data_IF_278897568261
#
_entry.id   IF_278897568261
#
_cell.length_a   1.000
_cell.length_b   1.000
_cell.length_c   1.000
_cell.angle_alpha   90.00
_cell.angle_beta   90.00
_cell.angle_gamma   90.00
#
_symmetry.space_group_name_H-M   'P 1'
#
loop_
_entity.id
_entity.type
_entity.pdbx_description
1 polymer ?
#
# COMPACT_ATOMS: atom_id res chain seq x y z
N UNK A 1 3.69 -10.30 9.25
CA UNK A 1 5.05 -10.18 9.08
C UNK A 1 5.79 -9.26 9.72
N UNK A 2 7.19 -8.81 9.78
CA UNK A 2 7.99 -8.08 10.12
C UNK A 2 8.96 -7.34 9.30
N UNK A 3 8.55 -6.02 9.25
CA UNK A 3 10.18 -4.97 8.62
C UNK A 3 10.85 -4.52 9.88
N UNK A 4 12.34 -4.70 9.65
CA UNK A 4 13.17 -4.73 11.32
C UNK A 4 13.37 -2.87 10.97
N UNK A 5 13.77 -2.18 11.64
CA UNK A 5 14.20 -0.99 11.59
C UNK A 5 15.72 -0.73 11.19
N UNK A 6 16.76 -1.86 11.29
CA UNK A 6 17.66 -1.91 10.79
C UNK A 6 17.80 -2.26 9.31
N UNK A 7 17.04 -3.11 8.53
CA UNK A 7 16.96 -2.90 7.26
C UNK A 7 17.76 -2.29 6.61
N UNK A 8 18.30 -3.35 5.49
CA UNK A 8 19.00 -2.15 4.80
C UNK A 8 18.87 -1.40 4.00
N UNK A 9 17.38 -1.15 3.25
CA UNK A 9 16.49 -0.44 2.67
C UNK A 9 16.13 0.92 2.67
N UNK A 10 16.72 1.77 3.96
CA UNK A 10 16.61 2.68 4.73
C UNK A 10 15.44 2.61 5.59
N UNK A 11 15.58 3.44 6.90
CA UNK A 11 14.47 3.89 7.90
C UNK A 11 13.47 4.14 7.52
N UNK A 12 13.37 5.23 6.36
CA UNK A 12 12.29 5.48 5.77
C UNK A 12 11.17 4.91 5.05
N UNK A 13 11.36 3.20 4.49
CA UNK A 13 10.68 2.42 4.28
C UNK A 13 9.54 2.39 5.06
N UNK A 14 9.94 2.16 6.36
CA UNK A 14 9.16 2.14 7.89
C UNK A 14 8.16 3.01 7.88
N UNK A 15 8.72 4.65 8.01
CA UNK A 15 7.37 5.68 7.79
C UNK A 15 7.02 5.75 6.47
N UNK A 16 7.22 5.88 5.66
CA UNK A 16 6.09 5.43 4.27
C UNK A 16 5.31 4.25 4.36
N UNK A 17 5.86 3.01 5.07
CA UNK A 17 4.78 2.15 5.49
C UNK A 17 3.61 2.68 6.27
N UNK A 18 3.88 2.84 7.24
CA UNK A 18 3.17 3.47 8.37
C UNK A 18 2.38 4.72 8.20
N UNK A 19 3.05 5.69 7.05
CA UNK A 19 1.94 6.89 6.86
C UNK A 19 1.21 6.52 5.62
N UNK A 20 1.50 5.54 4.49
CA UNK A 20 0.47 4.86 3.91
C UNK A 20 -0.18 4.09 4.39
N UNK A 21 -0.05 3.78 5.41
CA UNK A 21 -1.19 2.76 5.89
C UNK A 21 -2.46 3.45 6.99
N UNK A 22 -1.74 4.34 6.93
CA UNK A 22 -3.29 5.09 7.48
C UNK A 22 -3.70 6.25 6.54
N UNK A 23 -3.18 6.63 5.79
CA UNK A 23 -3.77 7.58 4.43
C UNK A 23 -4.71 6.40 3.13
N UNK A 24 -3.91 4.69 3.15
CA UNK A 24 -5.33 3.80 2.89
C UNK A 24 -6.44 3.50 3.49
N UNK A 25 -6.41 3.35 4.99
CA UNK A 25 -7.58 3.20 5.88
C UNK A 25 -8.57 4.31 6.07
N UNK A 26 -7.97 5.75 5.20
CA UNK A 26 -9.20 7.00 5.19
C UNK A 26 -9.73 6.45 3.57
N UNK A 27 -8.77 6.26 2.58
CA UNK A 27 -9.55 5.89 1.41
C UNK A 27 -10.50 4.60 1.49
N UNK A 28 -10.33 4.07 2.18
CA UNK A 28 -10.58 2.51 2.58
C UNK A 28 -10.81 1.24 1.60
N UNK A 29 -9.37 1.57 1.09
CA UNK A 29 -8.44 0.76 0.27
C UNK A 29 -8.29 -1.01 1.43
N UNK A 30 -8.92 -1.50 0.62
CA UNK A 30 -7.97 -3.35 1.39
C UNK A 30 -6.92 -3.36 1.24
N UNK A 31 -5.90 -2.78 3.07
CA UNK A 31 -4.59 -3.54 3.08
C UNK A 31 -4.50 -3.98 4.12
N UNK A 32 -3.81 -4.78 4.93
CA UNK A 32 -3.53 -5.83 6.26
C UNK A 32 -3.43 -4.26 7.17
N UNK A 33 -4.16 -4.32 8.40
CA UNK A 33 -3.69 -3.99 9.14
C UNK A 33 -2.46 -3.87 9.62
N UNK A 34 -1.75 -2.32 10.54
CA UNK A 34 -0.68 -2.31 11.13
C UNK A 34 -0.33 -2.01 12.43
N UNK A 35 1.16 -2.35 13.22
CA UNK A 35 1.03 -2.41 14.28
C UNK A 35 2.48 -1.56 14.23
N UNK A 36 2.94 -1.12 15.40
CA UNK A 36 4.37 -0.98 16.04
C UNK A 36 4.49 -1.99 16.87
N UNK A 37 5.52 -2.82 16.66
CA UNK A 37 5.94 -3.90 17.09
C UNK A 37 7.42 -3.51 18.27
N UNK A 38 7.71 -3.34 19.93
CA UNK A 38 8.71 -3.29 20.33
C UNK A 38 9.74 -4.46 20.19
N UNK A 39 10.46 -4.91 20.14
CA UNK A 39 11.58 -5.17 20.72
C UNK A 39 12.59 -5.12 21.24
N UNK A 40 12.79 -6.32 22.58
CA UNK A 40 13.49 -5.29 23.64
C UNK A 40 14.73 -6.14 23.81
N UNK A 41 15.50 -5.52 23.87
CA UNK A 41 17.17 -5.96 23.93
C UNK A 41 16.94 -7.51 24.93
N UNK A 42 16.22 -7.65 26.01
CA UNK A 42 15.77 -9.33 26.38
C UNK A 42 15.00 -9.98 25.91
N UNK A 43 14.42 -9.84 24.94
CA UNK A 43 13.83 -10.40 24.23
C UNK A 43 14.73 -11.04 22.95
N UNK A 44 15.39 -10.55 22.50
CA UNK A 44 16.43 -10.87 21.15
C UNK A 44 17.73 -11.59 21.60
N UNK A 45 17.73 -11.26 22.69
CA UNK A 45 19.01 -12.05 23.66
C UNK A 45 18.15 -13.46 23.84
N UNK A 46 17.43 -13.61 24.60
CA UNK A 46 16.65 -14.68 24.62
C UNK A 46 16.28 -15.56 23.69
N UNK A 47 15.87 -14.95 22.24
CA UNK A 47 15.58 -15.21 20.22
C UNK A 47 16.85 -15.18 19.54
N UNK A 48 17.90 -15.57 19.78
CA UNK A 48 18.60 -15.20 18.73
C UNK A 48 18.15 -15.78 17.48
N UNK A 49 17.74 -16.55 16.94
CA UNK A 49 17.14 -16.93 15.67
C UNK A 49 16.25 -15.88 14.99
N UNK A 50 15.75 -15.05 15.59
CA UNK A 50 15.35 -13.45 15.27
C UNK A 50 16.68 -12.68 14.78
N UNK A 51 17.17 -12.79 12.95
CA UNK A 51 17.92 -11.99 12.77
C UNK A 51 17.90 -11.71 11.10
N UNK A 52 18.41 -10.97 10.93
CA UNK A 52 18.11 -10.34 9.57
C UNK A 52 19.13 -11.26 8.17
N UNK A 53 18.58 -11.68 7.70
CA UNK A 53 19.36 -12.85 6.26
C UNK A 53 19.62 -12.09 5.63
N UNK A 54 21.04 -11.64 5.58
CA UNK A 54 21.51 -10.56 3.97
C UNK A 54 22.28 -11.59 3.11
N UNK A 55 21.79 -12.47 2.12
CA UNK A 55 22.79 -13.77 1.61
C UNK A 55 23.48 -14.32 2.20
N UNK A 56 24.23 -14.95 2.70
CA UNK A 56 25.15 -15.72 3.54
C UNK A 56 25.17 -15.06 4.88
N UNK A 57 24.93 -13.89 5.09
CA UNK A 57 25.35 -12.78 6.31
C UNK A 57 23.54 -13.19 7.20
N UNK A 58 24.02 -12.92 8.79
CA UNK A 58 22.80 -12.99 9.82
C UNK A 58 23.49 -11.96 10.32
N UNK A 59 22.81 -11.04 10.29
CA UNK A 59 22.83 -8.98 11.38
C UNK A 59 21.72 -9.37 12.17
N UNK A 60 22.54 -9.21 13.52
CA UNK A 60 21.69 -8.80 14.48
C UNK A 60 20.64 -8.14 14.35
N UNK A 61 19.14 -8.49 14.60
CA UNK A 61 18.09 -7.39 15.25
C UNK A 61 18.33 -6.02 15.74
N UNK A 62 18.58 -5.09 15.77
CA UNK A 62 18.33 -3.87 16.62
C UNK A 62 17.22 -3.86 17.56
N UNK A 63 16.93 -3.56 18.75
CA UNK A 63 16.15 -3.50 19.48
C UNK A 63 15.27 -2.18 19.52
N UNK A 64 13.70 -1.97 19.67
CA UNK A 64 13.53 -0.20 19.58
C UNK A 64 12.13 -0.97 18.65
N UNK A 65 11.35 -0.01 18.00
CA UNK A 65 9.92 -0.53 17.41
C UNK A 65 10.40 -0.65 15.74
N UNK A 66 9.49 -1.46 15.67
CA UNK A 66 9.54 -2.16 14.14
C UNK A 66 8.55 -2.02 13.45
N UNK A 67 8.20 -2.02 11.98
CA UNK A 67 6.82 -2.17 11.31
C UNK A 67 6.51 -4.14 11.37
N UNK A 68 5.04 -3.60 11.75
CA UNK A 68 4.24 -4.97 11.40
C UNK A 68 2.90 -4.51 10.95
N UNK A 69 3.06 -5.68 9.91
CA UNK A 69 1.80 -6.21 9.20
C UNK A 69 1.01 -7.49 9.12
N UNK A 70 -0.18 -7.65 9.67
CA UNK A 70 -0.99 -8.54 9.93
C UNK A 70 -1.14 -9.27 9.02
N UNK A 71 -1.34 -10.57 9.00
CA UNK A 71 -1.70 -11.51 7.85
C UNK A 71 -2.95 -11.84 8.23
N UNK A 72 -3.27 -11.93 6.99
CA UNK A 72 -5.12 -11.87 7.01
C UNK A 72 -5.74 -13.13 7.40
N UNK A 73 -5.44 -13.75 8.47
CA UNK A 73 -6.30 -14.48 9.58
C UNK A 73 -5.27 -15.45 10.25
N UNK A 74 -5.80 -16.72 10.48
CA UNK A 74 -4.49 -17.55 10.87
C UNK A 74 -3.51 -18.05 9.65
N UNK A 75 -1.82 -17.95 10.23
CA UNK A 75 -1.43 -18.46 9.18
C UNK A 75 -1.31 -19.98 9.01
N UNK A 76 -1.98 -20.66 9.67
CA UNK A 76 -1.98 -22.08 9.56
C UNK A 76 -3.24 -23.04 9.22
N UNK A 77 -3.73 -21.74 8.79
CA UNK A 77 -5.49 -22.21 8.27
C UNK A 77 -6.03 -21.39 6.85
N UNK A 78 -5.60 -19.75 6.43
CA UNK A 78 -5.42 -19.24 5.36
C UNK A 78 -4.57 -19.29 4.70
N UNK A 79 -4.26 -19.75 3.56
CA UNK A 79 -3.42 -19.67 2.49
C UNK A 79 -3.27 -18.23 1.86
N UNK A 80 -2.13 -17.78 1.56
CA UNK A 80 -2.01 -16.51 1.08
C UNK A 80 -1.74 -16.62 -0.50
N UNK A 81 -1.77 -16.08 -1.34
CA UNK A 81 -1.58 -16.61 -2.81
C UNK A 81 -0.81 -14.80 -3.10
N UNK A 82 0.50 -14.93 -3.90
CA UNK A 82 1.17 -13.75 -4.73
C UNK A 82 0.64 -13.39 -5.64
N UNK A 83 0.03 -14.38 -6.38
CA UNK A 83 -0.73 -14.35 -7.88
C UNK A 83 -1.87 -15.27 -7.61
N UNK A 84 -2.87 -14.89 -8.49
CA UNK A 84 -4.10 -15.85 -9.53
C UNK A 84 -4.08 -15.63 -10.96
N UNK A 85 -4.50 -17.05 -11.07
CA UNK A 85 -4.92 -17.11 -12.89
C UNK A 85 -5.69 -15.46 -13.36
N UNK A 86 -5.39 -15.32 -14.84
CA UNK A 86 -6.25 -14.19 -15.25
C UNK A 86 -7.84 -14.97 -15.04
N UNK A 87 -8.17 -16.02 -15.12
CA UNK A 87 -9.52 -16.95 -15.34
C UNK A 87 -10.26 -16.29 -13.95
N UNK A 88 -9.72 -16.36 -12.78
CA UNK A 88 -9.79 -16.07 -11.67
C UNK A 88 -10.21 -14.49 -10.54
N UNK A 89 -9.11 -13.93 -11.50
CA UNK A 89 -9.01 -11.79 -11.11
C UNK A 89 -10.84 -11.52 -11.85
N UNK A 90 -11.41 -11.49 -12.01
CA UNK A 90 -12.99 -11.19 -12.48
C UNK A 90 -13.73 -11.78 -11.22
N UNK A 91 -13.22 -12.65 -10.37
CA UNK A 91 -13.86 -13.24 -9.20
C UNK A 91 -13.43 -12.44 -7.96
N UNK A 92 -12.52 -11.64 -7.81
CA UNK A 92 -12.04 -11.06 -6.89
C UNK A 92 -13.10 -10.30 -6.60
N UNK A 93 -13.32 -10.22 -4.83
CA UNK A 93 -14.52 -9.79 -4.38
C UNK A 93 -14.57 -7.94 -4.41
N UNK A 94 -13.43 -7.47 -4.03
CA UNK A 94 -12.56 -6.06 -4.36
C UNK A 94 -12.12 -5.55 -5.82
N UNK A 95 -12.62 -5.97 -6.76
CA UNK A 95 -11.76 -6.23 -8.22
C UNK A 95 -11.60 -3.96 -7.87
N UNK A 96 -12.47 -3.56 -7.87
CA UNK A 96 -12.25 -2.23 -8.07
C UNK A 96 -11.25 -1.45 -7.39
N UNK A 97 -10.73 -2.16 -5.68
CA UNK A 97 -9.39 -2.12 -5.03
C UNK A 97 -8.22 -1.79 -6.48
N UNK A 98 -7.97 -2.36 -7.09
CA UNK A 98 -7.36 -2.28 -8.11
C UNK A 98 -7.27 -0.45 -8.64
N UNK A 99 -8.62 -0.08 -9.24
CA UNK A 99 -8.83 1.51 -9.29
C UNK A 99 -8.38 2.45 -8.45
N UNK A 100 -8.92 2.28 -7.12
CA UNK A 100 -8.73 2.76 -5.47
C UNK A 100 -7.03 3.27 -5.52
N UNK A 101 -6.34 2.13 -5.49
CA UNK A 101 -5.07 2.20 -4.91
C UNK A 101 -4.14 3.10 -6.32
N UNK A 102 -4.57 2.39 -7.38
CA UNK A 102 -4.07 3.26 -8.59
C UNK A 102 -3.62 4.76 -8.57
N UNK A 103 -5.10 5.62 -7.66
CA UNK A 103 -5.42 6.82 -7.31
C UNK A 103 -4.96 7.00 -6.43
N UNK A 104 -4.33 6.45 -5.27
CA UNK A 104 -3.52 6.37 -4.20
C UNK A 104 -1.88 6.43 -4.58
N UNK A 105 -1.24 5.49 -5.81
CA UNK A 105 -0.25 5.03 -6.09
C UNK A 105 0.69 6.55 -7.19
N UNK A 106 -0.65 7.21 -7.62
CA UNK A 106 -0.43 8.10 -8.47
C UNK A 106 0.10 9.29 -7.49
N UNK A 107 -1.38 9.04 -6.31
CA UNK A 107 -0.61 10.42 -5.44
C UNK A 107 0.56 10.24 -4.64
N UNK A 108 0.91 9.03 -4.13
CA UNK A 108 1.99 9.14 -3.58
C UNK A 108 3.31 8.71 -4.14
N UNK A 109 3.26 8.74 -5.83
CA UNK A 109 4.32 8.66 -6.30
C UNK A 109 5.33 7.45 -5.98
N UNK A 110 4.14 6.25 -5.98
CA UNK A 110 4.75 5.19 -5.91
C UNK A 110 5.50 4.38 -6.66
N UNK A 111 6.98 4.69 -6.01
CA UNK A 111 7.97 3.98 -7.07
C UNK A 111 8.13 2.47 -7.59
N UNK A 112 7.85 1.70 -7.05
CA UNK A 112 7.30 0.03 -7.17
C UNK A 112 6.13 -0.08 -8.27
N UNK A 113 6.75 -1.26 -9.04
CA UNK A 113 4.94 -1.57 -9.77
C UNK A 113 4.12 -2.45 -8.20
N UNK A 114 2.82 -2.12 -8.09
CA UNK A 114 1.76 -2.54 -7.25
C UNK A 114 1.82 -3.77 -7.12
N UNK A 115 2.36 -3.96 -5.96
CA UNK A 115 1.60 -5.74 -5.35
C UNK A 115 0.47 -5.86 -4.02
N UNK A 116 -0.15 -6.93 -4.34
CA UNK A 116 -0.77 -7.66 -3.59
C UNK A 116 -0.91 -8.60 -3.37
N UNK A 117 -1.94 -8.83 -2.46
CA UNK A 117 -1.93 -10.53 -1.78
C UNK A 117 -3.61 -10.94 -2.31
N UNK A 118 -3.80 -12.29 -2.40
CA UNK A 118 -4.78 -12.68 -2.54
C UNK A 118 -5.13 -13.81 -1.04
N UNK A 119 -6.24 -14.34 -0.52
CA UNK A 119 -6.51 -14.52 0.24
C UNK A 119 -8.15 -15.17 0.05
N UNK A 120 -8.59 -16.56 0.46
CA UNK A 120 -10.05 -16.55 0.43
C UNK A 120 -11.09 -16.05 1.97
N UNK A 121 -11.95 -15.93 1.54
CA UNK A 121 -12.63 -14.77 2.45
C UNK A 121 -14.15 -15.25 2.33
N UNK A 122 -14.75 -15.18 3.28
CA UNK A 122 -16.30 -15.38 3.06
C UNK A 122 -16.77 -13.85 2.93
N UNK A 123 -17.47 -13.34 2.08
CA UNK A 123 -17.06 -11.84 2.06
C UNK A 123 -19.17 -11.85 1.60
N UNK A 124 -19.83 -10.72 1.67
CA UNK A 124 -20.86 -10.14 1.61
C UNK A 124 -21.01 -9.28 0.88
N UNK A 125 -21.93 -9.12 -0.21
CA UNK A 125 -22.57 -8.09 -1.29
C UNK A 125 -23.66 -8.04 -1.34
N UNK A 126 -23.82 -6.56 -1.78
CA UNK A 126 -25.14 -6.66 -1.87
C UNK A 126 -25.85 -6.71 -3.36
N UNK A 127 -25.00 -6.80 -4.17
CA UNK A 127 -25.05 -7.27 -5.61
C UNK A 127 -24.85 -8.71 -5.99
N UNK A 128 -24.14 -9.21 -5.48
CA UNK A 128 -24.91 -11.05 -5.24
C UNK A 128 -25.87 -11.23 -5.16
N UNK A 129 -26.06 -12.13 -5.88
CA UNK A 129 -27.88 -13.35 -6.19
C UNK A 129 -27.94 -13.69 -4.58
N UNK A 130 -28.89 -13.68 -3.92
CA UNK A 130 -28.99 -13.91 -2.74
C UNK A 130 -28.36 -13.25 -1.57
N UNK A 131 -27.66 -11.91 -1.46
CA UNK A 131 -26.95 -10.72 -1.21
C UNK A 131 -26.86 -10.84 0.32
N UNK A 132 -27.92 -11.88 1.27
CA UNK A 132 -27.82 -11.86 2.39
C UNK A 132 -26.51 -12.55 2.93
N UNK A 133 -26.32 -13.88 2.52
CA UNK A 133 -25.80 -14.93 3.36
C UNK A 133 -24.18 -14.20 2.41
N UNK A 134 -23.26 -14.50 3.15
CA UNK A 134 -21.88 -14.89 2.77
C UNK A 134 -21.06 -15.58 2.10
N UNK A 135 -20.49 -15.38 0.85
CA UNK A 135 -19.81 -16.67 0.09
C UNK A 135 -18.29 -16.55 -0.12
N UNK A 136 -17.66 -17.20 -0.15
CA UNK A 136 -16.41 -17.86 -0.28
C UNK A 136 -16.14 -16.70 -1.80
N UNK A 137 -14.91 -15.96 -1.44
CA UNK A 137 -14.41 -15.36 -2.88
C UNK A 137 -12.77 -15.16 -2.53
N UNK A 138 -12.04 -14.58 -3.77
CA UNK A 138 -10.81 -14.13 -3.27
C UNK A 138 -10.88 -12.53 -2.78
N UNK A 139 -10.48 -12.14 -2.00
CA UNK A 139 -10.09 -10.90 -1.73
C UNK A 139 -8.61 -10.60 -1.68
N UNK A 140 -8.44 -9.17 -2.86
CA UNK A 140 -7.58 -8.47 -3.16
C UNK A 140 -6.60 -7.73 -1.47
N UNK A 141 -5.77 -7.84 -1.07
CA UNK A 141 -5.03 -6.88 -0.34
C UNK A 141 -3.87 -5.88 -1.08
N UNK A 142 -3.88 -4.95 -0.82
CA UNK A 142 -2.48 -4.17 -1.01
C UNK A 142 -1.29 -4.06 -0.15
N UNK A 143 -0.43 -4.52 -0.65
CA UNK A 143 1.13 -4.49 0.48
C UNK A 143 1.48 -4.00 -0.25
N UNK A 144 3.13 -3.81 0.70
CA UNK A 144 4.41 -3.23 0.39
C UNK A 144 4.27 -1.72 0.12
N UNK A 145 3.89 -0.92 0.28
CA UNK A 145 3.85 0.70 0.68
C UNK A 145 5.43 0.93 0.43
N UNK A 146 6.66 0.39 0.76
CA UNK A 146 8.25 0.87 1.49
C UNK A 146 8.46 2.09 0.44
N UNK A 147 7.99 1.81 -1.07
CA UNK A 147 8.45 2.83 -2.20
C UNK A 147 7.32 3.78 -2.64
N UNK A 148 6.37 4.12 -1.46
CA UNK A 148 5.63 5.59 -1.77
C UNK A 148 6.54 6.61 -1.16
N UNK A 149 6.38 7.65 -2.05
CA UNK A 149 7.37 8.69 -1.59
C UNK A 149 8.29 8.41 -2.48
N UNK A 150 8.57 7.69 -3.63
CA UNK A 150 9.64 7.45 -4.19
C UNK A 150 10.85 6.35 -3.27
N UNK A 151 10.47 5.68 -2.25
CA UNK A 151 11.15 5.05 -1.33
C UNK A 151 12.13 5.89 -0.22
N UNK A 152 13.20 5.54 -0.04
CA UNK A 152 14.11 6.51 0.90
C UNK A 152 14.11 7.99 0.50
N UNK A 153 14.07 7.74 -1.25
CA UNK A 153 14.55 9.99 -1.67
C UNK A 153 13.74 11.11 -1.39
N UNK A 154 12.37 10.34 -0.83
CA UNK A 154 11.12 11.47 -0.17
C UNK A 154 11.29 12.75 -1.25
N UNK A 155 11.33 12.32 -3.12
CA UNK A 155 10.55 12.99 -3.68
C UNK A 155 9.28 12.54 -4.63
N UNK A 156 9.41 13.41 -5.55
CA UNK A 156 7.93 12.72 -6.18
C UNK A 156 8.15 12.53 -7.93
N UNK A 157 8.96 12.15 -8.19
CA UNK A 157 9.58 12.01 -9.89
C UNK A 157 8.04 11.56 -10.74
N UNK A 158 7.93 11.62 -11.47
CA UNK A 158 6.80 11.77 -12.56
C UNK A 158 6.61 10.57 -13.76
N UNK A 159 5.83 9.49 -13.33
CA UNK A 159 6.42 8.32 -14.47
C UNK A 159 4.54 8.05 -15.20
N UNK A 160 4.14 7.39 -16.16
CA UNK A 160 2.72 7.69 -16.63
C UNK A 160 2.46 5.59 -15.82
N UNK A 161 3.46 5.56 -16.17
CA UNK A 161 3.50 4.10 -15.63
C UNK A 161 3.80 3.79 -14.17
N UNK A 162 3.53 4.30 -13.37
CA UNK A 162 3.94 4.69 -11.72
C UNK A 162 2.74 3.80 -11.34
N UNK A 163 3.07 3.02 -10.22
CA UNK A 163 1.87 2.21 -9.78
C UNK A 163 0.85 1.34 -10.06
N UNK A 164 1.24 0.65 -11.63
CA UNK A 164 -0.01 0.26 -12.17
C UNK A 164 0.32 -1.14 -11.68
N UNK A 165 -0.17 -1.86 -11.63
CA UNK A 165 -0.73 -3.27 -11.12
C UNK A 165 0.11 -3.54 -13.01
N UNK A 166 0.97 -4.47 -12.81
CA UNK A 166 0.93 -5.35 -14.45
C UNK A 166 -0.11 -6.16 -14.97
N UNK A 167 -0.78 -6.31 -14.73
CA UNK A 167 -2.01 -7.00 -15.24
C UNK A 167 -3.23 -5.78 -15.63
N UNK A 168 -3.66 -6.10 -16.86
CA UNK A 168 -4.41 -4.79 -17.31
C UNK A 168 -5.69 -5.08 -17.20
N UNK A 169 -6.33 -6.55 -17.09
CA UNK A 169 -7.41 -7.31 -16.94
C UNK A 169 -8.33 -6.47 -15.49
N UNK A 170 -7.28 -5.97 -14.66
CA UNK A 170 -8.35 -5.25 -13.45
C UNK A 170 -8.76 -3.88 -13.66
N UNK A 171 -8.23 -3.50 -14.88
CA UNK A 171 -8.44 -2.03 -15.20
C UNK A 171 -9.44 -2.52 -17.08
N UNK A 172 -10.11 -2.77 -17.09
CA UNK A 172 -10.99 -3.70 -18.51
C UNK A 172 -12.19 -2.70 -18.40
N UNK A 173 -12.82 -2.67 -16.67
CA UNK A 173 -14.04 -1.67 -16.46
C UNK A 173 -13.76 0.18 -16.59
N UNK A 174 -12.71 0.51 -16.60
CA UNK A 174 -12.16 1.84 -16.92
C UNK A 174 -12.07 2.23 -18.19
N UNK A 175 -13.34 3.35 -18.36
CA UNK A 175 -13.71 4.23 -19.56
C UNK A 175 -13.38 5.43 -19.29
N UNK A 176 -13.15 5.82 -18.14
CA UNK A 176 -13.26 7.64 -18.25
C UNK A 176 -12.71 7.62 -16.86
N UNK A 177 -12.44 9.31 -16.54
CA UNK A 177 -11.87 9.32 -15.40
C UNK A 177 -12.67 8.86 -14.41
N UNK A 178 -14.15 9.05 -14.56
CA UNK A 178 -15.20 8.92 -13.46
C UNK A 178 -14.96 7.93 -12.68
N UNK A 179 -14.88 6.79 -13.51
CA UNK A 179 -14.72 5.18 -13.16
C UNK A 179 -13.44 5.42 -11.60
N UNK A 180 -12.69 6.28 -11.41
CA UNK A 180 -11.86 6.50 -10.33
C UNK A 180 -12.69 6.97 -9.38
N UNK A 181 -13.75 7.57 -9.15
CA UNK A 181 -14.41 7.78 -7.71
C UNK A 181 -15.23 6.92 -7.09
N UNK A 182 -15.27 7.46 -5.56
CA UNK A 182 -15.24 8.19 -5.20
C UNK A 182 -13.77 8.27 -4.80
N UNK A 183 -12.78 7.82 -4.90
CA UNK A 183 -10.96 7.56 -4.31
C UNK A 183 -10.66 9.41 -5.04
N UNK A 184 -10.84 9.66 -6.20
CA UNK A 184 -10.45 10.45 -6.71
C UNK A 184 -10.34 11.84 -6.18
N UNK A 185 -11.75 12.33 -5.91
CA UNK A 185 -12.28 13.23 -5.24
C UNK A 185 -12.15 12.81 -3.28
N UNK A 186 -12.06 12.10 -2.98
CA UNK A 186 -11.46 11.81 -1.54
C UNK A 186 -9.97 11.96 -1.39
N UNK A 187 -9.08 12.12 -2.76
CA UNK A 187 -7.83 12.63 -2.65
C UNK A 187 -7.72 13.79 -2.76
N UNK A 188 -7.95 14.58 -3.65
CA UNK A 188 -8.58 15.90 -4.06
C UNK A 188 -8.44 16.59 -2.82
N UNK A 189 -9.97 16.30 -1.85
CA UNK A 189 -10.46 17.26 -0.55
C UNK A 189 -9.74 16.20 0.02
N UNK A 190 -8.77 16.07 -0.51
CA UNK A 190 -8.03 14.87 1.30
C UNK A 190 -7.68 15.99 2.64
N UNK A 191 -8.33 15.49 3.95
CA UNK A 191 -8.41 16.76 5.01
C UNK A 191 -6.50 16.49 5.56
N UNK A 192 -6.13 18.05 5.89
CA UNK A 192 -4.73 17.70 6.08
C UNK A 192 -4.84 17.29 7.80
N UNK A 193 -5.80 17.45 8.64
CA UNK A 193 -6.10 16.89 9.82
C UNK A 193 -5.38 15.02 9.52
N UNK A 194 -5.91 14.25 8.76
CA UNK A 194 -5.83 12.95 8.58
C UNK A 194 -3.99 12.78 8.72
N UNK A 195 -3.87 13.78 7.97
CA UNK A 195 -2.26 13.30 6.85
C UNK A 195 -1.06 13.67 8.56
N UNK A 196 -1.86 15.25 9.39
CA UNK A 196 -1.28 15.47 10.51
C UNK A 196 -1.42 14.34 11.00
N UNK A 197 -2.68 13.65 11.81
CA UNK A 197 -2.55 12.08 12.63
C UNK A 197 -1.45 11.19 12.11
N UNK A 198 -1.67 11.15 10.80
CA UNK A 198 -0.44 10.14 10.02
C UNK A 198 0.66 9.71 10.87
N UNK A 199 1.49 11.23 10.10
CA UNK A 199 2.64 11.27 10.72
C UNK A 199 3.20 11.73 12.68
N UNK A 200 2.13 11.84 12.75
CA UNK A 200 1.94 11.82 14.90
C UNK A 200 2.82 10.41 15.30
N UNK A 201 1.95 9.31 14.58
CA UNK A 201 2.53 8.23 14.19
C UNK A 201 3.22 6.89 14.43
N UNK A 202 4.49 7.72 13.76
CA UNK A 202 6.10 7.79 12.96
C UNK A 202 6.27 7.97 14.38
N UNK A 203 7.20 6.45 14.86
CA UNK A 203 8.24 6.76 16.52
C UNK A 203 9.27 7.75 15.91
N UNK A 204 9.78 8.72 16.98
CA UNK A 204 10.65 9.72 16.73
C UNK A 204 12.26 9.05 16.64
N UNK A 205 11.94 7.38 16.81
CA UNK A 205 13.90 6.95 16.75
C UNK A 205 13.70 6.98 15.26
N UNK A 206 12.81 6.46 14.13
CA UNK A 206 12.91 6.74 12.78
C UNK A 206 12.78 7.85 11.99
N UNK A 207 12.77 8.85 12.81
CA UNK A 207 12.96 10.14 12.07
C UNK A 207 14.14 11.27 12.94
N UNK A 208 14.35 10.64 13.58
CA UNK A 208 15.41 11.28 14.09
C UNK A 208 16.78 12.04 13.15
N UNK A 209 17.19 13.29 13.62
CA UNK A 209 17.34 14.30 12.52
C UNK A 209 16.83 14.22 11.34
N UNK A 210 15.29 13.88 11.04
CA UNK A 210 14.79 14.09 9.52
C UNK A 210 13.35 14.74 9.51
N UNK A 211 13.06 15.57 10.74
CA UNK A 211 12.34 15.74 11.16
C UNK A 211 11.30 16.81 10.24
N UNK A 212 12.14 17.89 9.44
CA UNK A 212 12.26 18.82 8.45
C UNK A 212 11.90 17.89 6.97
N UNK A 213 12.62 17.47 6.73
CA UNK A 213 12.65 16.45 5.42
C UNK A 213 11.40 15.74 5.45
N UNK A 214 10.69 15.51 6.62
CA UNK A 214 9.36 14.82 6.67
C UNK A 214 8.15 15.57 6.50
N UNK A 215 8.65 16.86 7.03
CA UNK A 215 7.03 17.78 7.41
C UNK A 215 7.23 18.33 5.72
N UNK A 216 8.16 18.51 4.91
CA UNK A 216 7.90 18.82 3.56
C UNK A 216 7.94 18.06 2.72
N UNK A 217 8.08 16.46 3.02
CA UNK A 217 7.52 16.20 2.32
C UNK A 217 5.80 15.49 2.25
N UNK A 218 5.23 16.03 3.85
CA UNK A 218 3.90 15.87 3.99
C UNK A 218 3.05 16.70 2.86
N UNK A 219 3.86 18.38 3.62
CA UNK A 219 3.42 19.68 2.39
C UNK A 219 3.43 19.50 0.97
N UNK A 220 4.44 18.81 0.61
CA UNK A 220 4.31 18.47 -0.85
C UNK A 220 3.33 17.50 -1.41
N UNK A 221 3.12 15.94 -0.60
CA UNK A 221 2.32 15.33 -0.90
C UNK A 221 1.02 16.19 -0.27
N UNK A 222 0.56 17.11 0.32
CA UNK A 222 -1.01 17.49 0.48
C UNK A 222 -0.73 18.54 -0.98
N UNK A 223 0.09 19.23 -0.84
CA UNK A 223 -0.30 19.85 -2.72
C UNK A 223 -0.40 19.03 -3.78
N UNK A 224 0.48 17.56 -3.94
CA UNK A 224 0.56 16.84 -5.16
C UNK A 224 -1.24 16.41 -5.27
N UNK A 225 -2.32 16.19 -4.50
CA UNK A 225 -3.47 15.81 -4.21
C UNK A 225 -3.99 16.39 -5.62
N UNK A 226 -4.14 17.44 -6.26
CA UNK A 226 -4.93 18.24 -6.81
C UNK A 226 -4.64 18.17 -8.34
N UNK A 227 -3.29 16.82 -8.26
CA UNK A 227 -2.58 16.67 -9.95
C UNK A 227 -3.00 15.30 -9.81
N UNK A 228 -3.80 14.63 -9.07
CA UNK A 228 -3.92 13.52 -9.42
C UNK A 228 -4.66 13.34 -10.60
N UNK A 229 -6.10 13.83 -11.18
CA UNK A 229 -6.65 13.48 -11.98
C UNK A 229 -5.61 14.04 -13.50
N UNK A 230 -5.13 14.57 -13.70
CA UNK A 230 -3.42 14.74 -14.55
C UNK A 230 -2.87 13.60 -14.83
N UNK A 231 -2.10 12.59 -13.26
CA UNK A 231 -1.34 12.16 -13.41
C UNK A 231 -2.68 11.04 -14.24
N UNK A 232 -3.68 10.76 -13.72
CA UNK A 232 -4.27 9.75 -14.21
C UNK A 232 -4.71 9.69 -15.74
N UNK A 233 -4.79 10.99 -16.80
CA UNK A 233 -4.79 11.52 -17.44
C UNK A 233 -3.68 11.01 -18.59
N UNK A 234 -1.93 11.19 -17.79
CA UNK A 234 -1.19 10.89 -18.51
C UNK A 234 -0.73 9.83 -18.28
N UNK A 235 -1.56 8.97 -17.19
CA UNK A 235 -1.14 6.91 -17.63
C UNK A 235 -2.50 6.32 -18.58
N UNK A 236 -3.26 7.07 -19.04
CA UNK A 236 -4.31 6.73 -20.12
C UNK A 236 -3.29 6.93 -21.21
N UNK A 237 -2.55 7.43 -21.46
CA UNK A 237 -1.50 7.95 -23.40
C UNK A 237 -0.83 7.28 -23.17
N UNK A 238 -0.04 7.02 -22.02
CA UNK A 238 0.86 5.67 -21.59
C UNK A 238 1.10 4.43 -22.59
N UNK A 239 2.37 4.23 -23.15
CA UNK A 239 2.24 3.61 -24.43
C UNK A 239 1.89 1.86 -24.13
N UNK A 240 2.08 1.70 -22.38
CA UNK A 240 1.52 0.27 -21.82
C UNK A 240 0.01 0.42 -22.14
N UNK A 241 -0.90 1.45 -22.96
CA UNK A 241 -2.49 1.07 -23.08
C UNK A 241 -3.15 0.72 -21.75
N UNK A 242 -3.04 0.81 -20.36
CA UNK A 242 -3.46 0.24 -19.34
C UNK A 242 -4.65 0.25 -19.25
N UNK A 243 -5.63 0.96 -19.86
CA UNK A 243 -7.16 0.69 -19.80
C UNK A 243 -7.99 0.38 -21.14
N UNK A 244 -7.98 -0.47 -21.60
CA UNK A 244 -8.04 -1.05 -23.09
C UNK A 244 -9.64 -0.49 -23.71
N UNK A 245 -10.26 0.09 -22.56
CA UNK A 245 -11.85 0.49 -23.15
C UNK A 245 -12.19 2.17 -22.59
N UNK A 246 -10.78 2.36 -22.17
CA UNK A 246 -10.86 4.07 -22.23
C UNK A 246 -10.23 4.88 -23.46
N UNK A 247 -11.22 4.95 -24.06
CA UNK A 247 -11.27 5.72 -25.78
C UNK A 247 -10.92 6.82 -25.55
#
# INVERSE_FOLDING_TARGET
>A
MVKFRNNPQHRRILVNELVASALLDYLKIAAPRVALIQLTRAFLEAHPEVHLTLGPRHLPVEPGWHFGSQYPGDPGRVAVYDFLPDALLPGVANLEDFRAILVFDKWVANADGRQCIFHRARVRRSDWPGGAEPKPAFVARMIDHGFAFNGPHWDFPESPVQGLYPRRLVYESVTSLDDFQPWLEQVVNFPEEVMDQAWKRVPPDWVEGEEDALAGLLERLYDRRKRVPELLAACREARAHPFPNWK
#
